data_IF_072058500061
#
_entry.id   IF_072058500061
#
_cell.length_a   1.000
_cell.length_b   1.000
_cell.length_c   1.000
_cell.angle_alpha   90.00
_cell.angle_beta   90.00
_cell.angle_gamma   90.00
#
_symmetry.space_group_name_H-M   'P 1'
#
loop_
_entity.id
_entity.type
_entity.pdbx_description
1 polymer ?
#
# COMPACT_ATOMS: atom_id res chain seq x y z
N UNK A 1 3.27 -26.32 -36.23
CA UNK A 1 4.56 -25.20 -36.12
C UNK A 1 3.44 -24.53 -34.58
N UNK A 2 3.73 -24.16 -33.61
CA UNK A 2 3.21 -23.47 -32.85
C UNK A 2 4.25 -22.12 -32.77
N UNK A 3 4.12 -20.76 -32.53
CA UNK A 3 4.47 -19.72 -33.00
C UNK A 3 5.57 -19.23 -31.68
N UNK A 4 6.70 -18.38 -32.94
CA UNK A 4 7.89 -18.23 -31.66
C UNK A 4 8.16 -16.68 -31.05
N UNK A 5 6.74 -16.93 -30.02
CA UNK A 5 6.65 -15.76 -29.46
C UNK A 5 7.20 -14.91 -28.45
N UNK A 6 7.86 -16.33 -27.95
CA UNK A 6 8.49 -16.17 -26.09
C UNK A 6 9.82 -15.69 -25.75
N UNK A 7 10.60 -15.65 -27.03
CA UNK A 7 11.95 -15.77 -27.22
C UNK A 7 12.44 -14.09 -27.00
N UNK A 8 11.77 -13.58 -28.16
CA UNK A 8 11.42 -11.36 -27.96
C UNK A 8 11.42 -11.35 -26.61
N UNK A 9 10.11 -11.67 -26.01
CA UNK A 9 9.75 -10.98 -24.64
C UNK A 9 11.01 -11.64 -23.84
N UNK A 10 11.23 -12.34 -23.56
CA UNK A 10 12.31 -12.70 -22.84
C UNK A 10 13.70 -11.98 -22.86
N UNK A 11 13.82 -11.89 -24.03
CA UNK A 11 15.37 -11.37 -24.21
C UNK A 11 14.68 -9.57 -23.63
N UNK A 12 14.08 -9.09 -24.23
CA UNK A 12 13.71 -7.80 -23.67
C UNK A 12 13.33 -7.46 -22.03
N UNK A 13 13.15 -8.65 -21.64
CA UNK A 13 12.67 -8.47 -20.23
C UNK A 13 14.28 -8.53 -19.65
N UNK A 14 14.90 -9.67 -20.16
CA UNK A 14 16.35 -9.12 -19.59
C UNK A 14 17.03 -8.14 -20.10
N UNK A 15 17.47 -7.30 -21.29
CA UNK A 15 17.66 -6.00 -20.92
C UNK A 15 17.26 -5.53 -20.16
N UNK A 16 15.67 -4.68 -20.02
CA UNK A 16 15.44 -4.09 -19.21
C UNK A 16 15.83 -4.58 -17.77
N UNK A 17 15.94 -5.65 -17.39
CA UNK A 17 16.48 -6.03 -15.99
C UNK A 17 18.11 -5.23 -15.80
N UNK A 18 18.55 -5.68 -16.80
CA UNK A 18 20.40 -5.27 -16.78
C UNK A 18 20.30 -3.88 -16.54
N UNK A 19 19.42 -2.73 -17.37
CA UNK A 19 19.38 -1.29 -17.08
C UNK A 19 19.03 -0.91 -15.72
N UNK A 20 18.18 -1.73 -15.09
CA UNK A 20 17.61 -1.36 -14.21
C UNK A 20 18.48 -1.51 -13.10
N UNK A 21 19.04 -2.76 -13.15
CA UNK A 21 20.36 -3.10 -11.65
C UNK A 21 21.60 -1.75 -12.42
N UNK A 22 21.27 -1.41 -13.78
CA UNK A 22 22.95 -0.76 -13.52
C UNK A 22 22.53 0.55 -13.04
N UNK A 23 21.52 1.12 -13.09
CA UNK A 23 20.83 2.69 -12.39
C UNK A 23 20.40 2.17 -10.81
N UNK A 24 20.36 1.16 -10.51
CA UNK A 24 19.98 0.51 -8.80
C UNK A 24 21.71 0.75 -8.41
N UNK A 25 22.56 0.10 -9.27
CA UNK A 25 24.01 0.19 -8.57
C UNK A 25 24.85 1.77 -8.68
N UNK A 26 24.17 2.45 -9.75
CA UNK A 26 24.71 4.15 -9.88
C UNK A 26 24.25 4.55 -8.52
N UNK A 27 23.37 4.63 -8.36
CA UNK A 27 22.38 5.24 -7.40
C UNK A 27 23.23 4.62 -5.84
N UNK A 28 22.97 3.40 -5.87
CA UNK A 28 23.68 2.76 -4.41
C UNK A 28 25.25 3.46 -4.42
N UNK A 29 25.99 3.43 -5.10
CA UNK A 29 27.41 4.18 -5.38
C UNK A 29 27.25 5.90 -5.29
N UNK A 30 26.37 6.66 -6.03
CA UNK A 30 26.80 8.01 -5.47
C UNK A 30 26.12 8.19 -3.80
N UNK A 31 25.42 7.34 -3.17
CA UNK A 31 24.91 7.63 -1.78
C UNK A 31 25.93 7.30 -0.71
N UNK A 32 26.01 5.88 -1.30
CA UNK A 32 27.34 5.18 -0.16
C UNK A 32 28.40 5.74 0.02
N UNK A 33 28.64 6.78 -0.90
CA UNK A 33 29.80 7.76 -0.32
C UNK A 33 29.74 9.03 0.28
N UNK A 34 28.81 9.20 0.62
CA UNK A 34 28.19 10.71 1.48
C UNK A 34 28.62 10.45 2.66
N UNK A 35 29.43 11.02 3.12
CA UNK A 35 29.97 11.32 4.69
C UNK A 35 29.49 12.25 5.49
N UNK A 36 29.27 13.22 4.65
CA UNK A 36 28.85 14.87 5.27
C UNK A 36 27.46 15.29 4.97
N UNK A 37 26.50 15.61 6.36
CA UNK A 37 25.55 15.84 5.96
C UNK A 37 24.52 17.35 5.26
N UNK A 38 23.75 17.43 4.81
CA UNK A 38 23.28 18.76 4.44
C UNK A 38 23.19 19.38 5.39
N UNK A 39 23.06 21.16 5.49
CA UNK A 39 22.56 22.07 6.48
C UNK A 39 20.87 21.38 7.03
N UNK A 40 20.25 20.87 5.99
CA UNK A 40 19.00 20.52 6.45
C UNK A 40 18.77 19.22 7.07
N UNK A 41 19.50 18.32 6.81
CA UNK A 41 19.94 16.77 7.83
C UNK A 41 20.31 17.60 8.94
N UNK A 42 21.36 18.45 8.89
CA UNK A 42 22.27 18.92 10.57
C UNK A 42 20.67 19.32 11.32
N UNK A 43 20.35 20.36 10.76
CA UNK A 43 19.17 20.81 11.00
C UNK A 43 17.93 20.12 12.03
N UNK A 44 17.48 18.80 11.42
CA UNK A 44 16.40 18.14 11.86
C UNK A 44 17.05 17.11 12.69
N UNK A 45 18.38 16.57 12.53
CA UNK A 45 18.99 15.98 13.63
C UNK A 45 19.63 16.29 14.87
N UNK A 46 19.53 18.07 14.51
CA UNK A 46 19.45 19.01 15.63
C UNK A 46 18.60 18.82 16.76
N UNK A 47 17.23 18.69 16.38
CA UNK A 47 15.91 18.38 16.60
C UNK A 47 15.79 17.12 17.33
N UNK A 48 15.26 16.96 19.06
CA UNK A 48 15.12 15.21 19.33
C UNK A 48 14.04 14.42 18.60
N UNK A 49 12.57 15.78 18.46
CA UNK A 49 11.04 15.49 17.99
C UNK A 49 11.65 15.23 16.52
N UNK A 50 12.37 15.77 15.23
CA UNK A 50 12.14 15.52 14.22
C UNK A 50 13.38 13.86 13.75
N UNK A 51 14.24 14.66 14.63
CA UNK A 51 15.09 13.13 14.54
C UNK A 51 14.66 11.79 14.21
N UNK A 52 13.96 11.71 15.51
CA UNK A 52 12.81 10.37 15.99
C UNK A 52 11.85 10.63 14.83
N UNK A 53 10.98 11.37 14.57
CA UNK A 53 9.99 11.17 13.61
C UNK A 53 10.82 10.85 12.12
N UNK A 54 11.96 11.47 11.39
CA UNK A 54 12.28 10.58 10.31
C UNK A 54 13.06 9.09 10.59
N UNK A 55 13.59 8.92 11.45
CA UNK A 55 14.24 7.71 12.06
C UNK A 55 13.22 6.15 12.02
N UNK A 56 11.74 6.73 12.58
CA UNK A 56 10.43 6.24 13.07
C UNK A 56 9.95 5.96 11.18
N UNK A 57 9.69 6.95 10.55
CA UNK A 57 9.45 7.18 9.29
C UNK A 57 10.27 5.83 8.04
N UNK A 58 11.54 6.14 8.07
CA UNK A 58 12.47 5.44 7.40
C UNK A 58 12.56 3.81 7.97
N UNK A 59 12.38 3.75 8.80
CA UNK A 59 12.46 2.43 9.44
C UNK A 59 11.41 1.41 9.16
N UNK A 60 9.99 2.80 9.37
CA UNK A 60 8.63 1.58 9.14
C UNK A 60 8.63 1.96 7.28
N UNK A 61 9.13 3.28 6.53
CA UNK A 61 8.99 2.74 5.12
C UNK A 61 10.40 1.03 4.82
N UNK A 62 11.15 0.82 5.42
CA UNK A 62 12.14 -0.61 4.89
C UNK A 62 11.05 -1.62 5.57
N UNK A 63 10.39 -1.49 6.56
CA UNK A 63 9.57 -2.54 7.01
C UNK A 63 8.35 -2.95 5.86
N UNK A 64 8.02 -1.95 5.52
CA UNK A 64 6.49 -1.62 4.06
C UNK A 64 7.56 -2.24 3.13
N UNK A 65 8.25 -2.00 2.75
CA UNK A 65 9.06 -2.61 1.37
C UNK A 65 9.59 -4.27 1.81
N UNK A 66 9.85 -4.47 2.80
CA UNK A 66 10.46 -5.71 3.12
C UNK A 66 9.36 -7.26 2.56
N UNK A 67 8.25 -6.23 3.21
CA UNK A 67 6.53 -7.16 2.84
C UNK A 67 6.53 -6.97 1.00
N UNK A 68 6.66 -6.44 0.78
CA UNK A 68 6.43 -6.28 -1.23
C UNK A 68 6.97 -7.23 -1.50
N UNK A 69 6.75 -8.07 -2.84
CA UNK A 69 7.29 -8.94 -3.22
C UNK A 69 8.69 -7.72 -3.98
N UNK A 70 9.99 -8.68 -3.97
CA UNK A 70 11.32 -7.98 -4.42
C UNK A 70 11.29 -8.44 -5.83
N UNK A 71 10.23 -8.57 -6.34
CA UNK A 71 10.43 -8.79 -8.15
C UNK A 71 10.44 -7.64 -8.94
N UNK A 72 11.02 -6.73 -9.94
CA UNK A 72 10.60 -5.43 -10.83
C UNK A 72 9.37 -6.23 -11.37
N UNK A 73 9.25 -7.35 -11.54
CA UNK A 73 8.23 -8.36 -12.63
C UNK A 73 6.82 -7.89 -11.82
N UNK A 74 6.67 -8.05 -10.49
CA UNK A 74 5.46 -8.26 -9.73
C UNK A 74 5.33 -6.11 -9.44
N UNK A 75 6.06 -5.45 -9.74
CA UNK A 75 5.88 -3.42 -9.69
C UNK A 75 5.40 -3.28 -8.50
N UNK A 76 5.90 -3.92 -7.63
CA UNK A 76 5.27 -4.25 -6.35
C UNK A 76 7.22 -3.00 -5.41
N UNK A 77 7.87 -2.87 -6.05
CA UNK A 77 9.33 -2.29 -5.80
C UNK A 77 9.91 -1.24 -6.80
N UNK A 78 10.04 -0.24 -6.29
CA UNK A 78 10.99 0.77 -7.28
C UNK A 78 12.39 0.57 -7.39
N UNK A 79 13.12 1.30 -8.45
CA UNK A 79 14.45 1.19 -8.51
C UNK A 79 15.17 1.80 -6.87
N UNK A 80 14.28 2.92 -6.34
CA UNK A 80 14.35 3.57 -5.06
C UNK A 80 14.17 2.66 -4.01
N UNK A 81 13.14 1.92 -3.56
CA UNK A 81 12.89 0.68 -2.76
C UNK A 81 13.60 0.16 -2.81
N UNK A 82 14.57 -0.18 -3.88
CA UNK A 82 15.80 -1.51 -3.18
C UNK A 82 17.17 -0.79 -3.45
N UNK A 83 17.52 0.50 -3.97
CA UNK A 83 18.74 1.37 -2.86
C UNK A 83 18.65 1.80 -1.74
N UNK A 84 16.76 2.34 -1.33
CA UNK A 84 16.84 1.96 0.49
C UNK A 84 17.22 0.82 1.24
N UNK A 85 16.80 0.08 0.95
CA UNK A 85 16.82 -1.09 1.68
C UNK A 85 18.32 -1.77 1.17
N UNK A 86 19.29 -1.78 0.08
CA UNK A 86 20.61 -2.06 -0.05
C UNK A 86 21.11 -1.16 0.95
N UNK A 87 21.30 0.28 0.64
CA UNK A 87 21.88 1.18 1.91
C UNK A 87 21.36 1.07 3.19
N UNK A 88 20.10 0.54 3.98
CA UNK A 88 20.03 0.26 5.53
C UNK A 88 20.67 -1.19 5.51
N UNK A 89 20.42 -2.06 4.77
CA UNK A 89 21.12 -3.42 4.97
C UNK A 89 22.65 -3.56 5.41
N UNK A 90 23.06 -3.02 4.45
CA UNK A 90 24.74 -2.42 4.60
C UNK A 90 24.91 -1.66 5.68
N UNK A 91 24.34 -0.60 5.87
CA UNK A 91 24.41 0.12 7.20
C UNK A 91 23.63 0.32 8.26
N UNK A 92 23.96 -0.71 9.24
CA UNK A 92 22.83 -1.05 10.45
C UNK A 92 23.19 -0.31 11.62
N UNK A 93 23.79 1.50 10.88
CA UNK A 93 23.95 2.31 12.19
C UNK A 93 23.49 3.85 11.13
N UNK A 94 22.72 4.67 12.34
CA UNK A 94 22.05 5.38 11.44
C UNK A 94 22.94 6.75 11.68
N UNK A 95 24.19 6.13 12.03
CA UNK A 95 25.70 7.58 11.17
C UNK A 95 26.03 7.20 10.29
N UNK A 96 25.42 6.68 8.85
CA UNK A 96 25.39 6.97 7.71
C UNK A 96 24.66 7.78 6.90
N UNK A 97 25.34 9.27 7.18
CA UNK A 97 24.78 10.10 6.75
C UNK A 97 24.23 9.87 5.10
N UNK A 98 24.75 9.05 4.25
CA UNK A 98 23.84 8.70 2.80
C UNK A 98 23.05 7.82 2.77
N UNK A 99 22.71 7.11 3.93
CA UNK A 99 21.30 6.66 4.02
C UNK A 99 19.83 7.55 4.22
N UNK A 100 20.27 8.30 4.98
CA UNK A 100 19.57 10.15 5.41
C UNK A 100 19.41 10.73 4.79
N UNK A 101 20.17 11.10 3.93
CA UNK A 101 20.25 12.18 2.70
C UNK A 101 19.81 11.37 1.41
N UNK A 102 19.68 10.01 1.30
CA UNK A 102 19.43 9.32 0.34
C UNK A 102 17.67 9.39 0.13
N UNK A 103 17.14 9.10 1.91
CA UNK A 103 15.74 9.25 2.24
C UNK A 103 15.37 10.10 2.00
N UNK A 104 15.58 11.49 2.31
CA UNK A 104 15.27 13.02 2.15
C UNK A 104 15.16 13.22 0.72
N UNK A 105 16.59 13.60 0.00
CA UNK A 105 15.95 13.83 -1.37
C UNK A 105 15.73 13.07 -2.29
N UNK A 106 15.49 11.51 -2.24
CA UNK A 106 15.35 11.33 -3.25
C UNK A 106 13.96 10.44 -3.16
N UNK A 107 13.46 9.67 -1.30
CA UNK A 107 12.35 9.45 -1.36
C UNK A 107 11.16 10.45 -0.63
N UNK A 108 11.88 11.53 -0.34
CA UNK A 108 10.79 12.35 0.19
C UNK A 108 10.71 13.33 -0.74
N UNK A 109 12.01 13.58 -1.92
CA UNK A 109 11.58 13.80 -2.82
C UNK A 109 11.94 15.92 -2.57
N UNK A 110 13.14 15.56 -1.47
CA UNK A 110 13.32 17.42 -1.43
C UNK A 110 14.67 17.41 -2.37
N UNK A 111 14.88 17.18 -3.36
CA UNK A 111 15.63 17.48 -4.31
C UNK A 111 14.99 18.29 -5.57
N UNK A 112 13.33 17.60 -5.84
CA UNK A 112 12.91 18.42 -6.73
C UNK A 112 12.31 19.77 -6.66
N UNK A 113 12.57 19.96 -4.95
CA UNK A 113 12.04 21.38 -4.48
C UNK A 113 12.89 22.21 -4.82
N UNK A 114 12.49 23.66 -5.31
CA UNK A 114 13.11 24.51 -5.81
C UNK A 114 13.70 25.93 -4.61
N UNK A 115 13.17 25.52 -3.70
CA UNK A 115 13.23 26.26 -2.38
C UNK A 115 13.24 25.47 -1.05
N UNK A 116 13.79 26.46 -0.58
CA UNK A 116 14.22 25.47 1.07
C UNK A 116 12.41 25.48 1.69
N UNK A 117 12.00 26.46 1.77
CA UNK A 117 11.00 26.54 2.47
C UNK A 117 9.84 25.39 1.49
N UNK A 118 10.01 25.10 0.20
CA UNK A 118 9.19 24.27 -0.07
C UNK A 118 9.58 22.88 0.39
N UNK A 119 11.12 22.52 0.43
CA UNK A 119 11.46 21.54 1.06
C UNK A 119 11.38 20.88 2.14
N UNK A 120 11.15 22.55 3.51
CA UNK A 120 10.44 22.38 4.23
C UNK A 120 8.93 21.88 5.27
N UNK A 121 8.22 22.16 4.07
CA UNK A 121 6.62 21.65 3.54
C UNK A 121 6.88 20.76 3.69
N UNK A 122 7.48 19.79 2.68
CA UNK A 122 7.14 18.26 2.36
C UNK A 122 7.48 17.91 3.41
N UNK A 123 8.67 17.98 4.36
CA UNK A 123 8.89 17.43 5.48
C UNK A 123 8.03 17.88 6.87
N UNK A 124 7.55 18.78 6.75
CA UNK A 124 6.58 18.91 7.75
C UNK A 124 5.45 17.89 7.19
N UNK A 125 4.94 17.82 6.21
CA UNK A 125 3.77 17.33 5.96
C UNK A 125 3.96 15.64 6.29
N UNK A 126 5.83 15.75 5.95
CA UNK A 126 5.92 13.87 5.98
C UNK A 126 5.79 13.76 7.67
N UNK A 127 6.64 14.62 8.25
CA UNK A 127 6.49 14.42 10.24
C UNK A 127 5.03 14.02 10.53
N UNK A 128 3.53 15.44 10.11
CA UNK A 128 2.21 15.53 10.13
C UNK A 128 1.72 13.61 10.05
N UNK A 129 2.14 13.19 8.71
CA UNK A 129 1.55 12.29 8.62
C UNK A 129 2.68 10.98 9.54
N UNK A 130 3.62 11.05 9.46
CA UNK A 130 4.44 10.14 10.68
C UNK A 130 3.69 9.90 11.97
N UNK A 131 3.26 11.38 12.40
CA UNK A 131 2.53 11.48 14.02
C UNK A 131 1.29 10.82 13.69
N UNK A 132 0.58 10.85 12.71
CA UNK A 132 -0.83 10.23 12.37
C UNK A 132 -0.62 8.43 12.87
N UNK A 133 0.77 8.25 12.05
CA UNK A 133 0.67 6.70 11.35
C UNK A 133 0.87 6.04 13.01
N UNK A 134 1.58 6.77 14.18
CA UNK A 134 2.14 6.64 15.28
C UNK A 134 1.26 6.70 16.61
N UNK A 135 0.65 7.40 16.71
CA UNK A 135 -0.19 7.79 17.14
C UNK A 135 -2.14 8.00 17.26
N UNK A 136 -2.06 7.57 15.78
CA UNK A 136 -3.76 7.22 15.45
C UNK A 136 -4.20 8.81 14.78
N UNK A 137 -5.66 9.04 14.21
CA UNK A 137 -5.81 10.29 13.73
C UNK A 137 -5.82 10.72 14.60
N UNK A 138 -5.14 12.33 14.43
CA UNK A 138 -5.17 13.38 15.16
C UNK A 138 -6.43 13.84 14.63
N UNK A 139 -7.41 14.64 16.01
CA UNK A 139 -8.42 15.23 15.80
C UNK A 139 -8.28 16.24 15.04
N UNK A 140 -6.88 17.14 14.85
CA UNK A 140 -6.80 18.46 14.15
C UNK A 140 -5.80 18.35 13.34
N UNK A 141 -5.20 18.17 11.79
CA UNK A 141 -4.49 18.65 11.52
C UNK A 141 -3.95 19.88 11.84
N UNK A 142 -2.18 20.26 11.80
CA UNK A 142 -2.36 21.41 12.49
C UNK A 142 -1.90 22.19 11.11
N UNK A 143 -3.13 23.23 10.42
CA UNK A 143 -2.69 24.14 9.40
C UNK A 143 -0.93 25.05 9.96
N UNK A 144 -0.14 25.06 9.05
CA UNK A 144 1.15 26.04 9.08
C UNK A 144 0.21 26.50 8.74
N UNK A 145 -0.15 27.99 9.34
CA UNK A 145 -0.93 29.27 9.22
C UNK A 145 0.88 30.06 9.16
N UNK A 146 0.63 30.55 7.49
CA UNK A 146 1.72 31.20 7.10
C UNK A 146 1.01 32.87 7.64
N UNK A 147 1.95 33.67 7.94
CA UNK A 147 2.34 34.52 8.96
C UNK A 147 1.11 35.89 8.42
N UNK A 148 0.34 36.09 9.97
CA UNK A 148 -0.25 37.19 9.91
C UNK A 148 0.16 37.73 11.32
N UNK A 149 0.95 38.70 11.46
CA UNK A 149 1.52 39.50 12.52
C UNK A 149 1.10 39.96 13.63
N UNK A 150 0.89 39.94 14.79
CA UNK A 150 0.25 40.84 15.58
C UNK A 150 -0.56 40.14 17.00
N UNK A 151 0.51 40.48 18.47
CA UNK A 151 -0.95 40.70 19.53
C UNK A 151 -0.60 39.86 20.50
N UNK A 152 0.52 39.69 21.23
CA UNK A 152 0.67 39.43 22.75
C UNK A 152 -0.13 39.34 23.67
N UNK A 153 -0.31 38.74 24.90
CA UNK A 153 -0.73 38.23 26.03
C UNK A 153 -1.81 37.56 26.63
N UNK A 154 -1.33 36.48 27.60
CA UNK A 154 -2.60 36.27 28.74
C UNK A 154 -2.55 34.55 28.59
N UNK A 155 -1.61 34.05 29.80
CA UNK A 155 -2.26 32.91 30.18
C UNK A 155 -3.85 32.88 31.31
N UNK A 156 -4.38 32.26 30.98
CA UNK A 156 -4.66 31.43 32.65
C UNK A 156 -5.66 30.76 32.44
N UNK A 157 -5.76 29.58 32.93
CA UNK A 157 -6.30 27.79 33.64
C UNK A 157 -7.57 27.74 33.32
N UNK A 158 -8.13 26.60 32.59
CA UNK A 158 -9.21 25.72 33.76
C UNK A 158 -10.83 25.87 33.31
N UNK A 159 -11.80 25.07 32.54
CA UNK A 159 -12.76 25.44 32.86
C UNK A 159 -13.54 24.49 31.73
N UNK A 160 -14.29 22.99 31.75
CA UNK A 160 -15.30 22.58 31.35
C UNK A 160 -16.46 23.54 30.66
N UNK A 161 -16.48 22.87 29.40
CA UNK A 161 -18.10 22.47 28.58
C UNK A 161 -17.72 21.75 27.27
N UNK A 162 -18.12 20.39 27.19
CA UNK A 162 -19.27 19.96 27.33
C UNK A 162 -20.46 20.95 26.61
N UNK A 163 -20.45 21.13 25.39
CA UNK A 163 -21.32 21.45 23.80
C UNK A 163 -20.92 22.11 22.85
N UNK A 164 -19.85 21.26 21.83
CA UNK A 164 -19.96 21.92 20.91
C UNK A 164 -19.93 21.02 19.54
N UNK A 165 -20.37 19.79 19.55
CA UNK A 165 -19.73 18.61 18.49
C UNK A 165 -20.66 18.52 17.24
N UNK A 166 -22.00 19.38 17.52
CA UNK A 166 -23.70 19.01 16.88
C UNK A 166 -23.08 20.15 15.52
N UNK A 167 -22.28 21.06 15.68
CA UNK A 167 -21.64 21.59 14.45
C UNK A 167 -20.81 21.30 13.70
N UNK A 168 -20.05 20.75 14.27
CA UNK A 168 -19.44 20.41 13.17
C UNK A 168 -19.32 18.92 12.33
N UNK A 169 -20.37 17.88 13.03
CA UNK A 169 -20.68 16.96 12.64
C UNK A 169 -21.42 17.40 11.34
N UNK A 170 -22.92 18.39 11.59
CA UNK A 170 -23.37 18.66 10.59
C UNK A 170 -23.10 19.28 9.51
N UNK A 171 -21.75 20.09 9.63
CA UNK A 171 -21.16 20.76 8.50
C UNK A 171 -20.36 19.65 7.46
N UNK A 172 -20.16 18.73 8.24
CA UNK A 172 -19.55 17.36 7.61
C UNK A 172 -19.96 17.00 7.03
N UNK A 173 -21.42 16.80 7.12
CA UNK A 173 -22.18 16.07 6.49
C UNK A 173 -23.00 17.03 5.31
N UNK A 174 -22.70 18.03 5.52
CA UNK A 174 -23.32 18.88 4.17
C UNK A 174 -22.22 18.85 3.34
N UNK A 175 -21.26 19.10 3.68
CA UNK A 175 -19.93 18.64 2.35
C UNK A 175 -19.63 17.39 1.76
N UNK A 176 -20.44 16.14 2.35
CA UNK A 176 -20.60 14.98 2.29
C UNK A 176 -22.05 15.14 1.03
N UNK A 177 -23.05 15.68 1.40
CA UNK A 177 -24.05 15.42 0.18
C UNK A 177 -23.55 16.58 -0.59
N UNK A 178 -23.09 17.50 -0.52
CA UNK A 178 -22.65 18.71 -1.58
C UNK A 178 -21.68 17.76 -2.78
N UNK A 179 -20.89 17.09 -2.22
CA UNK A 179 -19.81 15.96 -3.12
C UNK A 179 -20.64 14.83 -3.37
N UNK A 180 -21.72 14.13 -2.85
CA UNK A 180 -22.48 13.33 -3.97
C UNK A 180 -23.52 13.73 -5.10
N UNK A 181 -24.03 14.61 -4.89
CA UNK A 181 -25.10 15.89 -5.57
C UNK A 181 -24.17 16.24 -6.53
N UNK A 182 -22.42 16.53 -6.47
CA UNK A 182 -21.45 17.10 -7.83
C UNK A 182 -21.60 15.85 -8.49
N UNK A 183 -20.87 14.13 -7.98
CA UNK A 183 -20.71 13.18 -8.16
C UNK A 183 -21.71 12.59 -9.06
N UNK A 184 -23.75 12.92 -8.16
CA UNK A 184 -24.50 12.48 -8.84
C UNK A 184 -24.17 13.14 -10.08
N UNK A 185 -24.15 14.63 -10.37
CA UNK A 185 -24.73 15.45 -11.65
C UNK A 185 -23.35 14.84 -13.07
N UNK A 186 -22.30 14.51 -12.36
CA UNK A 186 -20.88 14.56 -13.38
C UNK A 186 -21.56 12.85 -13.95
N UNK A 187 -21.87 12.14 -12.68
CA UNK A 187 -22.05 11.00 -13.75
C UNK A 187 -23.39 10.25 -15.01
N UNK A 188 -24.25 11.64 -14.54
CA UNK A 188 -25.20 11.89 -15.55
C UNK A 188 -25.22 12.25 -16.97
N UNK A 189 -23.94 13.46 -16.43
CA UNK A 189 -23.39 14.02 -17.32
C UNK A 189 -22.59 13.18 -18.77
N UNK A 190 -21.60 12.44 -17.86
CA UNK A 190 -20.66 11.55 -18.45
C UNK A 190 -21.40 10.07 -18.54
N UNK A 191 -22.45 10.05 -18.56
CA UNK A 191 -23.22 8.74 -19.19
C UNK A 191 -23.43 8.98 -20.43
N UNK A 192 -23.17 10.04 -21.28
CA UNK A 192 -23.12 10.23 -22.55
C UNK A 192 -22.60 10.63 -22.78
N UNK A 193 -21.68 10.72 -22.79
CA UNK A 193 -19.57 11.14 -23.20
C UNK A 193 -19.08 9.41 -23.89
N UNK A 194 -18.38 9.82 -25.07
CA UNK A 194 -17.74 8.98 -25.33
C UNK A 194 -16.29 7.92 -25.13
N UNK A 195 -16.10 8.91 -23.46
CA UNK A 195 -14.82 8.60 -23.11
C UNK A 195 -14.76 6.96 -22.02
N UNK A 196 -14.95 6.34 -22.58
CA UNK A 196 -14.59 5.34 -21.46
C UNK A 196 -14.11 5.34 -20.18
N UNK A 197 -13.04 5.75 -20.12
CA UNK A 197 -12.64 6.24 -18.47
C UNK A 197 -12.64 7.30 -18.28
N UNK A 198 -13.58 8.30 -18.67
CA UNK A 198 -14.22 9.09 -17.65
C UNK A 198 -15.51 8.77 -16.82
N UNK A 199 -16.27 7.79 -18.21
CA UNK A 199 -17.60 7.32 -17.12
C UNK A 199 -17.10 6.10 -16.44
N UNK A 200 -16.40 5.45 -16.83
CA UNK A 200 -15.55 4.82 -15.51
C UNK A 200 -15.39 5.12 -14.32
N UNK A 201 -14.74 6.38 -14.13
CA UNK A 201 -14.19 7.14 -13.24
C UNK A 201 -15.42 7.54 -12.69
N UNK A 202 -16.20 8.30 -13.34
CA UNK A 202 -17.36 9.18 -12.73
C UNK A 202 -18.39 8.12 -11.98
N UNK A 203 -18.50 6.86 -12.52
CA UNK A 203 -19.23 5.75 -12.01
C UNK A 203 -18.62 5.36 -10.81
N UNK A 204 -17.38 4.93 -10.81
CA UNK A 204 -16.82 4.57 -9.07
C UNK A 204 -16.89 5.59 -8.26
N UNK A 205 -16.73 6.96 -8.69
CA UNK A 205 -16.93 8.44 -7.45
C UNK A 205 -18.05 8.38 -7.04
N UNK A 206 -19.65 7.88 -7.81
CA UNK A 206 -20.68 8.34 -7.47
C UNK A 206 -20.60 6.96 -6.30
N UNK A 207 -20.92 5.68 -6.34
CA UNK A 207 -20.31 4.50 -5.88
C UNK A 207 -19.77 4.90 -4.62
N UNK A 208 -18.32 4.82 -4.51
CA UNK A 208 -17.61 5.05 -3.56
C UNK A 208 -18.33 6.42 -2.46
N UNK A 209 -18.59 7.92 -3.36
CA UNK A 209 -19.02 8.68 -2.46
C UNK A 209 -20.44 8.69 -1.69
N UNK A 210 -21.21 7.76 -2.27
CA UNK A 210 -22.87 7.42 -1.81
C UNK A 210 -22.56 6.55 -0.74
N UNK A 211 -21.74 5.17 -1.08
CA UNK A 211 -21.50 4.32 0.19
C UNK A 211 -21.02 4.86 1.22
N UNK A 212 -20.34 6.02 0.96
CA UNK A 212 -19.32 7.17 2.27
C UNK A 212 -20.55 7.65 3.08
N UNK A 213 -21.19 8.13 2.20
CA UNK A 213 -22.19 9.17 2.66
C UNK A 213 -23.45 8.70 3.64
N UNK A 214 -23.99 7.15 3.07
CA UNK A 214 -24.66 6.30 3.80
C UNK A 214 -24.19 5.69 4.82
N UNK A 215 -23.06 5.63 5.16
CA UNK A 215 -22.12 4.73 6.28
C UNK A 215 -22.09 5.97 7.34
N UNK A 216 -21.86 7.37 6.84
CA UNK A 216 -21.91 8.37 7.74
C UNK A 216 -23.32 8.97 8.42
N UNK A 217 -24.58 8.58 7.44
CA UNK A 217 -25.80 9.51 7.48
C UNK A 217 -26.35 8.21 8.58
N UNK A 218 -26.24 6.68 8.45
CA UNK A 218 -26.62 5.72 8.99
C UNK A 218 -25.78 5.88 10.76
N UNK A 219 -24.77 6.22 10.62
CA UNK A 219 -23.77 6.69 11.94
C UNK A 219 -24.70 7.98 12.97
N UNK A 220 -24.78 9.13 11.87
CA UNK A 220 -25.51 10.28 12.79
C UNK A 220 -27.05 10.33 13.06
N UNK A 221 -27.55 10.10 11.80
CA UNK A 221 -29.00 10.26 11.75
C UNK A 221 -29.40 9.37 10.58
N UNK A 222 -30.06 8.00 11.11
CA UNK A 222 -30.75 7.09 10.63
C UNK A 222 -32.13 7.42 9.74
N UNK A 223 -32.72 8.51 10.16
CA UNK A 223 -33.72 8.87 9.48
C UNK A 223 -33.96 9.69 8.69
N UNK A 224 -32.83 10.01 8.01
CA UNK A 224 -32.42 11.51 6.98
C UNK A 224 -32.69 11.00 6.06
N UNK A 225 -34.12 12.04 5.27
CA UNK A 225 -34.72 11.67 4.15
C UNK A 225 -34.02 10.75 2.71
N UNK A 226 -32.48 11.62 2.81
CA UNK A 226 -32.01 11.31 1.79
C UNK A 226 -31.32 10.02 1.31
N UNK A 227 -31.53 8.77 2.32
CA UNK A 227 -31.45 7.45 2.68
C UNK A 227 -31.62 6.82 1.53
N UNK A 228 -33.24 6.91 1.45
CA UNK A 228 -33.65 5.77 0.24
C UNK A 228 -33.33 5.79 -1.46
N UNK A 229 -32.77 7.39 -1.34
CA UNK A 229 -32.13 7.77 -2.49
C UNK A 229 -30.73 6.95 -2.73
N UNK A 230 -29.83 7.64 -1.54
CA UNK A 230 -28.81 6.89 -1.68
C UNK A 230 -28.93 5.72 -1.60
N UNK A 231 -29.01 4.60 -1.13
CA UNK A 231 -29.54 3.51 -1.49
C UNK A 231 -29.66 2.51 -3.18
N UNK A 232 -30.72 3.39 -3.40
CA UNK A 232 -30.89 3.13 -4.86
C UNK A 232 -29.79 3.38 -6.13
N UNK A 233 -28.93 4.63 -5.51
CA UNK A 233 -28.19 5.19 -6.41
C UNK A 233 -26.90 4.32 -6.18
N UNK A 234 -26.86 3.56 -5.03
CA UNK A 234 -25.84 2.71 -4.76
C UNK A 234 -25.79 1.46 -5.35
N UNK A 235 -27.25 0.76 -5.88
CA UNK A 235 -27.75 -0.04 -5.98
C UNK A 235 -27.16 -0.30 -7.77
N UNK A 236 -27.70 1.13 -8.54
CA UNK A 236 -27.85 1.35 -9.82
C UNK A 236 -26.01 1.52 -10.03
N UNK A 237 -25.23 2.40 -9.66
CA UNK A 237 -23.92 2.62 -10.02
C UNK A 237 -23.32 1.27 -9.71
N UNK A 238 -23.53 0.74 -8.52
CA UNK A 238 -22.86 -1.25 -8.34
C UNK A 238 -22.80 -1.98 -9.67
N UNK A 239 -24.45 -2.17 -10.18
CA UNK A 239 -24.54 -2.67 -11.11
C UNK A 239 -23.65 -2.11 -12.77
N UNK A 240 -23.80 -0.89 -12.50
CA UNK A 240 -22.89 0.00 -13.97
C UNK A 240 -21.60 -0.56 -13.88
N UNK A 241 -21.04 -0.26 -12.45
CA UNK A 241 -19.98 -0.36 -12.56
C UNK A 241 -19.00 -1.46 -12.96
N UNK A 242 -19.76 -2.85 -12.15
CA UNK A 242 -19.57 -4.14 -12.24
C UNK A 242 -19.97 -4.59 -14.00
N UNK A 243 -20.84 -3.55 -14.97
CA UNK A 243 -20.82 -3.64 -16.61
C UNK A 243 -19.45 -3.10 -16.89
N UNK A 244 -18.80 -2.16 -16.34
CA UNK A 244 -18.14 -1.37 -16.94
C UNK A 244 -16.71 -1.87 -16.24
N UNK A 245 -17.03 -2.95 -15.55
CA UNK A 245 -15.41 -4.12 -14.99
C UNK A 245 -15.70 -5.41 -16.01
N UNK A 246 -16.81 -5.46 -16.83
CA UNK A 246 -16.80 -6.62 -17.46
C UNK A 246 -17.61 -7.72 -16.64
N UNK A 247 -18.07 -7.50 -15.24
CA UNK A 247 -18.75 -8.40 -14.92
C UNK A 247 -18.11 -8.80 -13.57
N UNK A 248 -17.08 -7.96 -12.93
CA UNK A 248 -16.38 -8.51 -12.15
C UNK A 248 -16.65 -7.08 -10.92
N UNK A 249 -17.35 -7.81 -9.80
CA UNK A 249 -17.87 -7.52 -8.45
C UNK A 249 -16.47 -7.40 -7.69
N UNK A 250 -16.35 -6.31 -6.71
CA UNK A 250 -14.96 -6.11 -6.02
C UNK A 250 -15.53 -7.07 -4.96
N UNK A 251 -14.50 -7.17 -4.04
CA UNK A 251 -14.32 -8.24 -2.92
C UNK A 251 -15.85 -8.11 -1.74
N UNK A 252 -16.09 -6.99 -1.69
CA UNK A 252 -17.08 -6.77 -0.26
C UNK A 252 -18.52 -6.08 -1.06
N UNK A 253 -18.36 -6.01 -2.49
CA UNK A 253 -19.95 -6.39 -3.32
C UNK A 253 -20.58 -7.47 -3.58
N UNK A 254 -19.84 -8.74 -2.96
CA UNK A 254 -20.87 -10.13 -2.86
C UNK A 254 -21.47 -10.25 -1.52
N UNK A 255 -23.05 -10.45 -2.46
CA UNK A 255 -24.10 -11.20 -1.45
C UNK A 255 -23.86 -12.30 -0.82
N UNK A 256 -24.14 -12.77 0.32
CA UNK A 256 -24.30 -14.45 0.40
C UNK A 256 -24.74 -15.02 -0.65
N UNK A 257 -25.78 -14.64 -1.22
CA UNK A 257 -26.56 -15.47 -2.31
C UNK A 257 -25.82 -15.43 -3.61
N UNK A 258 -24.15 -14.63 -3.81
CA UNK A 258 -23.60 -14.93 -5.01
C UNK A 258 -22.94 -16.15 -5.19
N UNK A 259 -22.68 -16.46 -4.29
CA UNK A 259 -21.83 -17.56 -3.61
C UNK A 259 -21.92 -19.49 -5.10
N UNK A 260 -22.53 -19.58 -6.62
CA UNK A 260 -22.98 -20.06 -6.98
C UNK A 260 -21.92 -20.13 -8.17
N UNK A 261 -21.14 -19.15 -8.20
CA UNK A 261 -20.51 -18.92 -9.55
C UNK A 261 -18.92 -17.52 -9.56
N UNK A 262 -18.33 -17.83 -8.36
CA UNK A 262 -17.20 -17.13 -7.97
C UNK A 262 -16.20 -17.63 -9.43
N UNK A 263 -15.70 -16.89 -10.35
CA UNK A 263 -14.34 -17.10 -10.86
C UNK A 263 -13.20 -17.27 -9.49
N UNK A 264 -12.58 -18.13 -8.70
CA UNK A 264 -11.55 -18.13 -7.93
C UNK A 264 -9.99 -17.23 -8.55
N UNK A 265 -9.97 -16.02 -8.29
CA UNK A 265 -8.85 -15.71 -8.38
C UNK A 265 -7.73 -16.36 -7.55
N UNK A 266 -6.91 -17.42 -7.73
CA UNK A 266 -6.37 -18.38 -7.16
C UNK A 266 -5.11 -18.43 -8.42
N UNK A 267 -3.95 -17.94 -8.18
CA UNK A 267 -2.84 -17.86 -9.08
C UNK A 267 -2.67 -19.10 -9.50
N UNK A 268 -3.10 -20.36 -8.91
CA UNK A 268 -2.65 -21.51 -9.27
C UNK A 268 -4.02 -22.89 -9.42
N UNK A 269 -4.27 -22.77 -10.59
CA UNK A 269 -4.80 -23.91 -11.23
C UNK A 269 -3.91 -24.83 -11.83
N UNK A 270 -3.30 -25.87 -11.54
CA UNK A 270 -3.24 -26.96 -12.60
C UNK A 270 -4.00 -27.42 -13.71
N UNK A 271 -3.51 -27.46 -14.59
CA UNK A 271 -4.49 -28.20 -15.79
C UNK A 271 -5.15 -29.46 -15.52
N UNK A 272 -6.36 -28.94 -15.33
CA UNK A 272 -7.57 -30.51 -15.57
C UNK A 272 -7.83 -30.23 -16.81
N UNK A 273 -7.09 -31.28 -17.65
CA UNK A 273 -7.74 -31.69 -18.80
C UNK A 273 -9.26 -32.62 -18.47
N UNK A 274 -10.17 -31.82 -19.06
CA UNK A 274 -11.50 -32.64 -19.51
C UNK A 274 -10.92 -33.87 -20.70
N UNK A 275 -10.95 -35.13 -20.18
CA UNK A 275 -11.29 -36.06 -21.22
C UNK A 275 -12.04 -36.81 -20.97
N UNK A 276 -13.12 -36.76 -21.74
CA UNK A 276 -14.87 -37.29 -22.00
C UNK A 276 -14.75 -38.70 -20.92
N UNK A 277 -16.09 -38.85 -19.77
CA UNK A 277 -16.00 -40.23 -19.82
C UNK A 277 -17.28 -40.87 -21.16
N UNK A 278 -15.96 -41.57 -21.29
CA UNK A 278 -16.63 -43.22 -22.46
C UNK A 278 -16.35 -44.42 -21.59
N UNK A 279 -17.56 -44.69 -21.42
CA UNK A 279 -17.29 -46.35 -21.01
C UNK A 279 -16.79 -47.35 -20.48
N UNK A 280 -17.24 -47.75 -19.73
CA UNK A 280 -16.88 -48.57 -18.76
C UNK A 280 -16.27 -50.11 -19.27
N UNK A 281 -15.37 -50.75 -18.83
CA UNK A 281 -15.41 -51.91 -18.48
C UNK A 281 -14.70 -52.80 -17.48
N UNK A 282 -15.30 -53.85 -16.50
CA UNK A 282 -14.54 -54.54 -15.49
C UNK A 282 -13.71 -55.59 -16.04
N UNK A 283 -12.65 -55.38 -15.42
CA UNK A 283 -11.70 -56.72 -15.32
C UNK A 283 -10.66 -56.79 -14.01
N UNK A 284 -11.08 -57.51 -13.50
CA UNK A 284 -10.16 -58.46 -11.81
C UNK A 284 -8.89 -58.83 -12.65
N UNK A 285 -8.44 -58.91 -11.48
CA UNK A 285 -6.81 -59.90 -11.16
C UNK A 285 -5.59 -59.33 -12.05
N UNK A 286 -4.49 -59.05 -11.55
CA UNK A 286 -3.86 -60.19 -11.10
C UNK A 286 -2.61 -59.78 -10.21
N UNK A 287 -2.03 -60.27 -8.96
CA UNK A 287 -0.75 -60.13 -7.99
C UNK A 287 -0.23 -61.28 -8.67
N UNK A 288 1.32 -60.73 -8.75
CA UNK A 288 2.70 -61.62 -9.16
C UNK A 288 3.40 -61.04 -8.54
N UNK A 289 4.33 -61.53 -7.73
CA UNK A 289 5.42 -60.87 -6.80
C UNK A 289 6.59 -61.54 -7.10
N UNK A 290 7.71 -61.36 -6.77
CA UNK A 290 9.50 -61.39 -7.36
C UNK A 290 10.08 -60.94 -8.32
N UNK A 291 11.18 -60.66 -8.48
CA UNK A 291 12.42 -60.46 -7.51
C UNK A 291 13.18 -59.44 -8.11
N UNK A 292 13.90 -59.71 -7.01
CA UNK A 292 15.57 -58.98 -7.17
C UNK A 292 15.94 -58.11 -6.55
N UNK A 293 16.63 -57.27 -5.05
CA UNK A 293 17.51 -57.31 -4.54
C UNK A 293 18.07 -55.51 -4.90
N UNK A 294 17.57 -54.90 -3.80
CA UNK A 294 19.08 -54.39 -3.28
C UNK A 294 19.04 -54.05 -1.89
N UNK A 295 19.53 -54.67 -1.25
CA UNK A 295 19.98 -54.83 0.18
C UNK A 295 20.38 -53.33 0.95
N UNK A 296 19.87 -53.03 2.14
CA UNK A 296 20.33 -52.63 3.15
C UNK A 296 21.31 -52.44 3.91
N UNK A 297 22.94 -51.77 4.16
CA UNK A 297 23.63 -52.23 5.31
C UNK A 297 24.07 -50.68 5.59
N UNK A 298 23.57 -49.75 7.07
CA UNK A 298 24.16 -49.01 7.45
C UNK A 298 25.53 -49.13 7.78
N UNK A 299 25.90 -47.75 8.33
CA UNK A 299 27.61 -47.55 9.14
C UNK A 299 26.88 -46.37 9.74
N UNK A 300 27.42 -47.00 11.25
CA UNK A 300 27.14 -45.97 12.30
C UNK A 300 28.30 -45.04 12.86
N UNK A 301 28.49 -44.29 13.05
CA UNK A 301 29.34 -43.71 14.65
C UNK A 301 29.16 -42.15 14.22
N UNK A 302 28.62 -41.50 15.52
CA UNK A 302 28.55 -40.44 16.89
C UNK A 302 30.35 -39.91 16.68
N UNK A 303 29.93 -38.80 16.86
CA UNK A 303 30.82 -37.71 17.77
C UNK A 303 29.89 -36.26 17.49
N UNK A 304 29.10 -35.98 18.45
CA UNK A 304 29.29 -35.59 19.79
C UNK A 304 29.71 -34.02 19.84
N UNK A 305 29.32 -33.11 20.43
CA UNK A 305 29.84 -32.03 21.16
C UNK A 305 28.47 -31.01 21.50
N UNK A 306 27.63 -31.43 22.39
CA UNK A 306 26.88 -30.37 23.12
C UNK A 306 28.03 -29.93 23.90
N UNK A 307 27.95 -28.36 24.01
CA UNK A 307 27.84 -27.37 24.94
C UNK A 307 26.92 -26.27 25.05
N UNK A 308 25.96 -26.20 26.02
CA UNK A 308 25.40 -25.59 26.76
C UNK A 308 26.31 -24.26 27.61
N UNK A 309 25.70 -23.06 27.23
CA UNK A 309 25.36 -21.89 29.09
C UNK A 309 26.44 -20.86 28.23
N UNK A 310 25.58 -19.62 28.17
CA UNK A 310 25.09 -18.92 29.54
C UNK A 310 25.54 -17.68 29.11
N UNK A 311 24.88 -16.56 29.51
CA UNK A 311 25.23 -15.11 30.12
C UNK A 311 25.01 -14.36 29.21
N UNK A 312 23.65 -13.28 28.63
CA UNK A 312 23.19 -12.63 29.77
C UNK A 312 24.11 -11.18 30.01
N UNK A 313 23.75 -9.75 29.54
CA UNK A 313 23.60 -8.59 29.82
C UNK A 313 23.08 -7.83 29.35
N UNK A 314 22.04 -7.04 29.71
CA UNK A 314 21.68 -6.02 29.45
C UNK A 314 21.62 -4.84 30.71
N UNK A 315 22.38 -3.74 30.77
CA UNK A 315 20.98 -2.39 30.76
C UNK A 315 21.14 -2.07 29.77
#
# INVERSE_FOLDING_TARGET
MPPSSHSKQRETKRVMSRGVRGKEDSLYLKWSVVMNPSELLKELVGNREHARALFHGLRRQVKSIRHRSQSYDDGQVTIYDRVLLRLYDEGHTMQHYGLLEFYLAEYLGTKVCQSEEESNSVIAAHFAAQRILDNGPISEIPITATDGVGGAIGEVETGKSSQDSGASESHHIDKLVQVYQKAKADYYILQVSDSYRERTNSVRFLRDTAENLLRYLLSADKDHNLIPEIEDIIQVSQAHASQLAGGRKRKFDHTDNDSTGSPSLSPYRPHRYYRDQRGGHSRRDRYVPDSITWDHSHVNRRIGWDSRALDSYRP
#
